data_IF_954447078283
#
_entry.id   IF_954447078283
#
_cell.length_a   1.000
_cell.length_b   1.000
_cell.length_c   1.000
_cell.angle_alpha   90.00
_cell.angle_beta   90.00
_cell.angle_gamma   90.00
#
_symmetry.space_group_name_H-M   'P 1'
#
loop_
_entity.id
_entity.type
_entity.pdbx_description
1 polymer ?
#
# COMPACT_ATOMS: atom_id res chain seq x y z
N UNK A 1 -15.42 -22.80 17.94
CA UNK A 1 -15.69 -24.10 17.98
C UNK A 1 -14.51 -25.27 18.00
N UNK A 2 -13.21 -24.84 17.47
CA UNK A 2 -12.06 -25.65 17.72
C UNK A 2 -11.36 -26.00 18.85
N UNK A 3 -11.63 -24.60 19.34
CA UNK A 3 -10.55 -24.12 21.20
C UNK A 3 -11.64 -25.14 21.99
N UNK A 4 -13.19 -25.28 22.00
CA UNK A 4 -13.60 -26.46 23.09
C UNK A 4 -13.54 -27.58 22.61
N UNK A 5 -13.14 -28.02 21.18
CA UNK A 5 -12.85 -29.23 20.90
C UNK A 5 -11.98 -30.17 21.15
N UNK A 6 -10.79 -28.93 20.94
CA UNK A 6 -9.46 -29.43 21.83
C UNK A 6 -9.47 -30.15 23.51
N UNK A 7 -10.00 -28.42 24.06
CA UNK A 7 -9.99 -28.28 25.70
C UNK A 7 -11.46 -29.39 26.08
N UNK A 8 -11.97 -29.67 25.71
CA UNK A 8 -13.56 -30.38 26.20
C UNK A 8 -13.85 -31.58 25.51
N UNK A 9 -13.25 -31.99 24.76
CA UNK A 9 -13.75 -32.85 23.80
C UNK A 9 -14.86 -32.87 23.17
N UNK A 10 -15.71 -31.86 23.31
CA UNK A 10 -17.26 -32.02 23.03
C UNK A 10 -17.34 -31.07 22.06
N UNK A 11 -18.31 -31.45 20.60
CA UNK A 11 -19.09 -30.27 20.42
C UNK A 11 -20.60 -30.39 20.48
N UNK A 12 -21.44 -29.28 21.27
CA UNK A 12 -22.64 -28.89 20.98
C UNK A 12 -23.74 -28.35 19.99
N UNK A 13 -24.34 -29.41 18.78
CA UNK A 13 -24.56 -28.67 17.75
C UNK A 13 -26.31 -28.35 18.27
N UNK A 14 -26.03 -26.43 17.85
CA UNK A 14 -27.83 -26.13 18.25
C UNK A 14 -27.40 -24.93 19.69
N UNK A 15 -28.30 -24.30 19.67
CA UNK A 15 -28.07 -23.80 21.30
C UNK A 15 -29.03 -23.85 22.10
N UNK A 16 -30.19 -25.03 22.35
CA UNK A 16 -31.04 -25.61 23.47
C UNK A 16 -30.13 -26.28 24.29
N UNK A 17 -30.09 -26.13 25.83
CA UNK A 17 -29.27 -26.91 26.68
C UNK A 17 -29.66 -28.89 26.05
N UNK A 18 -30.78 -28.74 25.17
CA UNK A 18 -31.27 -30.17 25.13
C UNK A 18 -30.70 -30.82 23.66
N UNK A 19 -29.64 -30.34 22.99
CA UNK A 19 -28.84 -29.93 21.76
C UNK A 19 -27.88 -31.34 21.87
N UNK A 20 -27.92 -32.46 21.20
CA UNK A 20 -27.01 -33.48 21.05
C UNK A 20 -25.44 -32.83 21.51
N UNK A 21 -24.67 -33.35 22.38
CA UNK A 21 -23.14 -33.68 22.56
C UNK A 21 -22.47 -34.66 22.33
N UNK A 22 -21.89 -34.34 21.30
CA UNK A 22 -21.01 -35.32 20.60
C UNK A 22 -19.41 -35.52 21.55
N UNK A 23 -19.02 -36.75 21.77
CA UNK A 23 -17.83 -36.70 23.14
C UNK A 23 -16.73 -37.38 21.56
N UNK A 24 -15.84 -37.03 21.49
CA UNK A 24 -14.76 -37.59 20.83
C UNK A 24 -13.37 -37.86 21.75
N UNK A 25 -13.16 -39.00 21.70
CA UNK A 25 -11.95 -39.71 22.11
C UNK A 25 -10.28 -39.78 21.15
N UNK A 26 -10.26 -38.71 21.40
CA UNK A 26 -8.30 -38.88 20.62
C UNK A 26 -7.79 -39.62 21.33
N UNK A 27 -6.71 -40.84 20.55
CA UNK A 27 -5.58 -41.41 21.25
C UNK A 27 -4.17 -40.26 21.92
N UNK A 28 -3.67 -40.67 22.35
CA UNK A 28 -2.65 -40.07 23.53
C UNK A 28 -1.87 -39.17 22.48
N UNK A 29 -1.44 -39.63 21.11
CA UNK A 29 -0.38 -39.19 20.29
C UNK A 29 -1.43 -38.33 19.51
N UNK A 30 -2.41 -38.39 19.01
CA UNK A 30 -3.58 -37.22 18.53
C UNK A 30 -4.08 -35.98 19.57
N UNK A 31 -3.94 -36.23 20.23
CA UNK A 31 -3.84 -35.37 21.78
C UNK A 31 -2.49 -34.03 21.79
N UNK A 32 -1.74 -35.01 21.23
CA UNK A 32 0.00 -34.33 21.47
C UNK A 32 0.41 -33.42 19.80
N UNK A 33 -0.05 -34.07 19.05
CA UNK A 33 -0.05 -33.90 17.29
C UNK A 33 -1.09 -32.53 17.80
N UNK A 34 -2.37 -32.57 18.00
CA UNK A 34 -3.30 -31.27 17.69
C UNK A 34 -2.48 -30.10 18.68
N UNK A 35 -2.04 -30.17 19.44
CA UNK A 35 -1.97 -29.72 20.73
C UNK A 35 -0.14 -29.04 19.92
N UNK A 36 0.81 -29.40 19.20
CA UNK A 36 1.42 -29.16 18.71
C UNK A 36 1.36 -28.35 17.45
N UNK A 37 0.39 -28.41 16.61
CA UNK A 37 -0.51 -27.78 15.47
C UNK A 37 -1.01 -26.51 16.13
N UNK A 38 -2.22 -26.40 17.10
CA UNK A 38 -2.63 -25.97 17.58
C UNK A 38 -1.37 -24.34 17.95
N UNK A 39 -0.39 -24.94 18.33
CA UNK A 39 1.17 -23.75 18.93
C UNK A 39 1.75 -23.36 18.02
N UNK A 40 1.40 -24.28 16.52
CA UNK A 40 2.11 -24.19 15.44
C UNK A 40 1.31 -22.38 15.03
N UNK A 41 0.18 -22.79 14.84
CA UNK A 41 -1.26 -21.86 14.19
C UNK A 41 -0.82 -20.09 15.15
N UNK A 42 -1.01 -20.57 16.36
CA UNK A 42 -0.68 -19.47 17.06
C UNK A 42 0.54 -18.48 16.99
N UNK A 43 1.80 -19.27 16.84
CA UNK A 43 2.83 -18.71 15.98
C UNK A 43 2.79 -17.68 14.61
N UNK A 44 2.24 -18.76 14.01
CA UNK A 44 1.74 -18.21 12.62
C UNK A 44 0.64 -17.02 12.54
N UNK A 45 -0.36 -16.91 13.21
CA UNK A 45 -1.10 -15.69 13.44
C UNK A 45 -0.27 -14.87 14.09
N UNK A 46 0.35 -14.72 15.54
CA UNK A 46 1.24 -13.87 15.90
C UNK A 46 1.54 -12.77 14.56
N UNK A 47 2.86 -14.29 13.96
CA UNK A 47 3.84 -13.34 12.92
C UNK A 47 2.74 -12.65 12.03
N UNK A 48 1.73 -12.96 11.69
CA UNK A 48 1.04 -12.40 10.47
C UNK A 48 0.27 -10.83 10.85
N UNK A 49 -0.09 -10.99 12.65
CA UNK A 49 -0.39 -9.73 13.02
C UNK A 49 0.31 -9.02 13.23
N UNK A 50 1.47 -9.37 13.83
CA UNK A 50 3.02 -8.04 13.73
C UNK A 50 2.91 -8.16 12.55
N UNK A 51 3.14 -8.30 11.53
CA UNK A 51 3.18 -7.87 9.97
C UNK A 51 2.87 -7.07 9.62
N UNK A 52 1.31 -6.65 10.03
CA UNK A 52 0.00 -6.48 9.88
C UNK A 52 -0.29 -6.30 8.89
N UNK A 53 -0.62 -8.11 8.34
CA UNK A 53 -1.63 -8.54 7.25
C UNK A 53 -3.03 -8.41 8.00
N UNK A 54 -3.52 -7.53 6.92
CA UNK A 54 -4.87 -7.22 7.23
C UNK A 54 -5.84 -8.53 7.10
N UNK A 55 -6.00 -9.77 5.69
CA UNK A 55 -6.18 -10.74 5.68
C UNK A 55 -6.51 -11.90 5.97
N UNK A 56 -6.95 -12.76 6.27
CA UNK A 56 -6.66 -14.05 7.04
C UNK A 56 -6.17 -15.00 5.95
N UNK A 57 -5.38 -15.86 6.32
CA UNK A 57 -4.84 -16.90 5.85
C UNK A 57 -5.44 -17.72 5.27
N UNK A 58 -5.69 -18.44 4.13
CA UNK A 58 -6.38 -19.64 3.60
C UNK A 58 -6.26 -20.86 3.56
N UNK A 59 -5.80 -21.44 4.77
CA UNK A 59 -4.74 -22.87 4.94
C UNK A 59 -5.31 -23.83 4.32
N UNK A 60 -6.50 -24.22 3.68
CA UNK A 60 -6.88 -25.14 2.36
C UNK A 60 -6.06 -25.02 1.07
N UNK A 61 -5.55 -23.62 0.59
CA UNK A 61 -4.65 -23.49 -0.16
C UNK A 61 -3.28 -23.71 -0.49
N UNK A 62 -2.65 -23.91 0.91
CA UNK A 62 -1.12 -23.79 1.61
C UNK A 62 -0.53 -25.25 0.77
N UNK A 63 0.29 -24.72 0.18
CA UNK A 63 1.44 -25.57 -0.34
C UNK A 63 2.42 -26.10 0.30
N UNK A 64 3.19 -27.09 0.15
CA UNK A 64 4.58 -27.35 0.96
C UNK A 64 5.64 -26.11 0.98
N UNK A 65 5.58 -25.26 -0.10
CA UNK A 65 6.75 -23.88 -0.23
C UNK A 65 5.79 -22.99 0.24
N UNK A 66 4.39 -23.09 0.51
CA UNK A 66 4.31 -22.02 1.62
C UNK A 66 4.13 -22.05 3.01
N UNK A 67 4.21 -23.58 3.53
CA UNK A 67 4.73 -23.68 5.05
C UNK A 67 6.35 -23.39 5.33
N UNK A 68 7.77 -23.64 4.26
CA UNK A 68 8.51 -23.52 4.11
C UNK A 68 9.10 -22.11 4.18
N UNK A 69 8.25 -21.41 3.50
CA UNK A 69 8.17 -19.79 3.57
C UNK A 69 7.74 -19.20 4.83
N UNK A 70 6.71 -19.56 5.53
CA UNK A 70 6.11 -19.25 7.32
C UNK A 70 7.08 -19.62 7.91
N UNK A 71 7.97 -21.02 7.99
CA UNK A 71 8.55 -21.62 8.50
C UNK A 71 9.84 -20.76 8.59
N UNK A 72 10.09 -20.18 7.20
CA UNK A 72 11.22 -19.30 7.48
C UNK A 72 11.13 -17.69 7.78
N UNK A 73 9.69 -17.29 8.01
CA UNK A 73 9.60 -15.90 8.36
C UNK A 73 9.19 -15.61 10.12
N UNK A 74 8.94 -17.33 10.16
CA UNK A 74 9.07 -17.46 11.82
C UNK A 74 10.41 -17.40 12.48
N UNK A 75 11.09 -17.92 11.59
CA UNK A 75 12.75 -18.10 12.08
C UNK A 75 13.32 -16.90 12.05
N UNK A 76 12.92 -15.76 10.80
CA UNK A 76 13.87 -14.43 11.01
C UNK A 76 13.11 -13.84 12.41
N UNK A 77 11.81 -13.96 12.45
CA UNK A 77 10.60 -13.19 13.47
C UNK A 77 11.39 -13.37 14.93
N UNK A 78 11.52 -14.69 15.80
CA UNK A 78 12.08 -15.13 16.63
C UNK A 78 13.88 -14.79 16.74
N UNK A 79 14.36 -14.56 15.98
CA UNK A 79 15.70 -14.31 16.30
C UNK A 79 16.44 -12.87 15.86
N UNK A 80 15.82 -11.74 15.76
CA UNK A 80 15.95 -10.77 15.16
C UNK A 80 17.12 -10.87 13.87
N UNK A 81 16.86 -11.21 13.06
CA UNK A 81 18.38 -11.94 12.26
C UNK A 81 18.68 -12.08 10.88
N UNK A 82 19.68 -11.85 10.47
CA UNK A 82 19.84 -12.04 8.76
C UNK A 82 19.61 -13.48 8.22
N UNK A 83 19.59 -13.52 7.11
CA UNK A 83 19.37 -14.95 5.73
C UNK A 83 20.45 -14.84 4.70
N UNK A 84 20.70 -16.23 4.58
CA UNK A 84 21.03 -15.90 3.17
C UNK A 84 20.24 -16.60 2.17
N UNK A 85 19.91 -15.39 1.16
CA UNK A 85 19.17 -16.12 0.41
C UNK A 85 19.99 -15.81 -0.98
N UNK A 86 19.33 -16.69 -2.07
CA UNK A 86 19.78 -16.25 -3.48
C UNK A 86 19.51 -14.73 -3.91
N UNK A 87 20.30 -14.43 -5.12
CA UNK A 87 20.43 -13.51 -5.23
C UNK A 87 18.90 -12.34 -5.51
N UNK A 88 18.64 -10.96 -4.97
CA UNK A 88 17.55 -10.39 -4.71
C UNK A 88 17.64 -9.02 -5.97
N UNK A 89 18.95 -9.12 -6.12
CA UNK A 89 19.40 -7.38 -6.55
C UNK A 89 19.77 -6.47 -6.27
N UNK A 90 19.66 -5.37 -6.57
CA UNK A 90 19.78 -4.05 -5.73
C UNK A 90 18.18 -3.40 -5.11
N UNK A 91 17.27 -4.17 -5.21
CA UNK A 91 15.79 -3.81 -4.62
C UNK A 91 15.77 -3.66 -3.22
N UNK A 92 15.34 -2.95 -2.75
CA UNK A 92 15.13 -2.78 -1.75
C UNK A 92 13.77 -3.27 -0.57
N UNK A 93 13.00 -3.71 -1.44
CA UNK A 93 11.53 -4.21 -0.87
C UNK A 93 11.23 -5.41 -2.02
N UNK A 94 11.23 -6.93 -1.18
CA UNK A 94 10.94 -8.26 -1.79
C UNK A 94 9.39 -8.30 -1.52
N UNK A 95 8.84 -9.72 -2.02
CA UNK A 95 7.66 -10.26 -2.57
C UNK A 95 7.66 -10.74 -1.97
N UNK A 96 7.51 -11.79 -0.85
CA UNK A 96 6.95 -13.08 -0.80
C UNK A 96 4.86 -13.52 -0.45
N UNK A 97 5.17 -14.23 -1.44
CA UNK A 97 3.84 -15.16 -1.61
C UNK A 97 3.11 -16.33 -0.97
N UNK A 98 2.26 -16.13 0.16
CA UNK A 98 1.90 -17.37 0.84
C UNK A 98 0.16 -17.45 0.47
N UNK A 99 0.19 -18.44 -0.02
CA UNK A 99 -1.30 -18.70 -0.34
C UNK A 99 -1.94 -17.57 -1.19
N UNK A 100 -3.39 -16.85 -0.22
CA UNK A 100 -3.96 -15.78 -0.95
C UNK A 100 -3.25 -14.75 -0.11
N UNK A 101 -2.08 -14.61 0.28
CA UNK A 101 -1.46 -13.43 1.30
C UNK A 101 -0.31 -12.97 0.58
N UNK A 102 0.05 -11.50 0.21
CA UNK A 102 1.10 -10.93 -0.31
C UNK A 102 1.84 -10.10 0.70
N UNK A 103 3.34 -10.86 1.12
CA UNK A 103 3.89 -10.14 2.46
C UNK A 103 4.81 -8.85 1.27
N UNK A 104 4.92 -7.85 1.45
CA UNK A 104 6.08 -7.23 1.31
C UNK A 104 7.30 -7.19 2.58
N UNK A 105 8.61 -7.24 2.21
CA UNK A 105 9.65 -7.26 3.04
C UNK A 105 10.59 -6.33 2.64
N UNK A 106 11.35 -5.66 3.24
CA UNK A 106 12.60 -4.98 3.06
C UNK A 106 13.56 -6.00 2.99
N UNK A 107 14.60 -5.81 2.36
CA UNK A 107 16.01 -6.42 2.07
C UNK A 107 16.88 -5.63 2.19
N UNK A 108 17.83 -5.73 2.76
CA UNK A 108 19.49 -5.48 3.01
C UNK A 108 20.14 -6.06 2.79
N UNK A 109 21.43 -5.98 1.69
CA UNK A 109 22.28 -6.96 1.27
C UNK A 109 23.36 -6.98 2.11
N UNK A 110 23.93 -7.77 3.11
CA UNK A 110 24.72 -7.27 4.30
C UNK A 110 26.14 -8.04 3.87
N UNK A 111 26.51 -8.35 2.49
CA UNK A 111 27.19 -9.41 1.99
C UNK A 111 27.15 -10.10 0.95
N UNK A 112 28.27 -11.09 0.11
CA UNK A 112 28.13 -11.77 -0.66
C UNK A 112 26.79 -12.99 -0.31
N UNK A 113 25.81 -12.69 -0.67
CA UNK A 113 24.40 -13.63 -0.90
C UNK A 113 23.96 -13.60 0.58
N UNK A 114 24.12 -12.71 1.83
CA UNK A 114 23.94 -12.04 2.71
C UNK A 114 22.89 -11.14 2.70
N UNK A 115 21.57 -11.19 2.98
CA UNK A 115 20.65 -10.35 3.28
C UNK A 115 20.30 -10.08 4.67
N UNK A 116 20.03 -9.29 5.34
CA UNK A 116 18.70 -8.51 6.75
C UNK A 116 17.14 -8.80 5.68
N UNK A 117 16.57 -9.34 6.57
CA UNK A 117 15.30 -9.14 6.47
C UNK A 117 14.66 -7.94 7.16
N UNK A 118 13.73 -6.93 6.84
CA UNK A 118 13.41 -5.40 7.67
C UNK A 118 11.89 -5.78 7.60
N UNK A 119 11.04 -5.36 8.08
CA UNK A 119 9.54 -4.93 8.32
C UNK A 119 9.35 -3.83 8.24
N UNK A 120 9.09 -3.41 6.68
CA UNK A 120 9.22 -1.60 6.93
C UNK A 120 7.62 -0.82 7.11
N UNK A 121 6.70 -1.95 7.16
CA UNK A 121 5.46 -1.37 7.25
C UNK A 121 5.16 -1.66 9.11
N UNK A 122 5.79 -2.18 9.65
CA UNK A 122 5.51 -2.44 11.31
C UNK A 122 5.46 -1.59 11.96
N UNK A 123 6.97 -1.15 12.05
CA UNK A 123 7.41 -0.09 13.02
C UNK A 123 8.12 1.25 12.35
N UNK A 124 7.57 2.68 12.56
CA UNK A 124 7.93 3.68 12.12
C UNK A 124 9.69 4.24 12.28
N UNK A 125 10.10 3.52 13.26
CA UNK A 125 11.55 3.95 13.31
C UNK A 125 12.61 2.52 12.71
N UNK A 126 12.02 1.99 12.22
CA UNK A 126 12.72 0.77 11.49
C UNK A 126 12.64 0.48 10.03
N UNK A 127 12.15 1.26 9.14
CA UNK A 127 11.26 1.80 8.14
C UNK A 127 12.90 2.05 7.14
N UNK A 128 13.24 1.21 6.74
CA UNK A 128 14.74 1.14 6.04
C UNK A 128 14.29 2.55 5.15
N UNK A 129 15.64 3.30 4.89
CA UNK A 129 15.87 4.75 4.34
C UNK A 129 16.45 4.43 2.90
N UNK A 130 16.19 4.64 2.17
CA UNK A 130 17.13 4.88 0.80
C UNK A 130 17.58 5.99 0.24
N UNK A 131 18.65 6.12 -0.51
CA UNK A 131 18.99 7.57 -0.99
C UNK A 131 18.32 7.42 -2.51
N UNK A 132 17.85 8.84 -2.96
CA UNK A 132 17.44 8.99 -4.38
C UNK A 132 18.62 10.05 -4.43
N UNK A 133 19.27 9.99 -5.87
CA UNK A 133 20.20 10.71 -6.55
C UNK A 133 19.51 11.58 -7.61
N UNK A 134 19.47 13.00 -7.50
CA UNK A 134 19.37 13.99 -8.63
C UNK A 134 20.65 13.93 -9.42
N UNK A 135 19.97 14.57 -10.55
CA UNK A 135 20.53 14.88 -11.89
C UNK A 135 22.34 15.15 -11.44
N UNK A 136 22.66 15.93 -10.31
CA UNK A 136 23.82 16.11 -10.03
C UNK A 136 24.69 15.35 -8.79
N UNK A 137 24.30 14.55 -8.72
CA UNK A 137 24.88 13.48 -7.84
C UNK A 137 24.66 13.56 -6.66
N UNK A 138 23.69 14.52 -5.90
CA UNK A 138 23.21 14.73 -4.75
C UNK A 138 22.59 13.81 -4.32
N UNK A 139 22.81 12.92 -3.08
CA UNK A 139 21.81 12.23 -2.71
C UNK A 139 21.04 12.40 -1.04
N UNK A 140 19.61 12.29 -1.31
CA UNK A 140 18.46 12.73 -0.34
C UNK A 140 17.98 11.17 0.26
N UNK A 141 17.85 11.76 1.53
CA UNK A 141 16.88 10.04 2.25
C UNK A 141 15.85 10.12 1.44
N UNK A 142 15.18 9.29 1.41
CA UNK A 142 14.16 8.51 1.17
C UNK A 142 13.45 7.62 1.96
N UNK A 143 12.09 7.31 2.13
CA UNK A 143 10.97 6.32 2.57
C UNK A 143 11.64 5.34 1.76
N UNK A 144 10.96 3.72 1.98
CA UNK A 144 11.20 3.03 1.25
C UNK A 144 9.88 2.61 1.01
N UNK A 145 8.73 3.54 1.24
CA UNK A 145 7.47 3.17 0.56
C UNK A 145 7.57 4.00 -0.77
N UNK A 146 8.30 4.81 -0.88
CA UNK A 146 8.53 5.70 -2.16
C UNK A 146 8.53 4.42 -3.89
N UNK A 147 9.29 3.62 -3.13
CA UNK A 147 9.19 2.45 -4.40
C UNK A 147 7.88 1.71 -4.55
N UNK A 148 6.93 2.15 -3.75
CA UNK A 148 5.52 1.09 -4.12
C UNK A 148 5.12 2.24 -5.06
N UNK A 149 4.44 1.14 -6.21
CA UNK A 149 3.69 0.73 -7.19
C UNK A 149 2.29 1.14 -7.12
N UNK A 150 1.55 1.15 -7.88
CA UNK A 150 0.26 0.93 -8.07
C UNK A 150 -0.30 -0.94 -7.64
N UNK A 151 0.88 -1.41 -8.77
CA UNK A 151 0.62 -3.34 -8.33
C UNK A 151 0.51 -3.75 -6.98
N UNK A 152 1.96 -2.86 -5.97
CA UNK A 152 2.07 -3.20 -4.91
C UNK A 152 1.18 -3.05 -3.63
N UNK A 153 0.04 -1.75 -3.98
CA UNK A 153 -1.04 -1.48 -3.39
C UNK A 153 -2.54 -2.09 -3.40
N UNK A 154 -2.39 -3.13 -4.43
CA UNK A 154 -3.32 -3.72 -4.86
C UNK A 154 -2.95 -5.22 -4.12
N UNK A 155 -2.12 -5.62 -4.18
CA UNK A 155 -1.10 -7.22 -4.20
C UNK A 155 -0.87 -7.09 -2.19
N UNK A 156 0.41 -6.19 -1.95
CA UNK A 156 0.55 -6.47 -0.43
C UNK A 156 -0.82 -6.42 0.17
N UNK A 157 -0.38 -7.44 0.99
CA UNK A 157 -1.66 -7.89 2.51
C UNK A 157 -1.22 -6.99 3.74
N UNK A 158 0.16 -6.12 3.82
CA UNK A 158 0.86 -5.69 5.15
C UNK A 158 1.07 -4.28 4.88
N UNK A 159 0.36 -3.45 3.87
CA UNK A 159 0.61 -1.80 4.61
C UNK A 159 0.45 -1.80 5.40
N UNK A 160 0.90 -0.76 6.63
CA UNK A 160 0.24 -0.29 7.28
C UNK A 160 0.58 1.12 6.91
N UNK A 161 -1.03 1.88 6.37
CA UNK A 161 -0.55 3.24 5.99
C UNK A 161 -0.31 4.30 7.02
N UNK A 162 -0.36 4.11 8.72
CA UNK A 162 -0.17 5.18 9.34
C UNK A 162 1.43 5.07 9.01
N UNK A 163 1.47 3.92 9.43
CA UNK A 163 3.59 3.51 9.61
C UNK A 163 3.95 4.30 7.99
N UNK A 164 3.83 3.88 6.97
CA UNK A 164 4.14 4.90 6.12
C UNK A 164 4.38 6.21 6.42
N UNK A 165 3.00 6.77 6.44
CA UNK A 165 3.08 8.29 6.54
C UNK A 165 3.90 8.71 7.19
N UNK A 166 3.70 8.31 8.95
CA UNK A 166 4.96 8.58 9.51
C UNK A 166 6.63 8.17 9.35
N UNK A 167 6.95 7.61 8.03
CA UNK A 167 7.65 7.38 7.78
C UNK A 167 8.28 8.39 6.80
N UNK A 168 7.29 8.32 5.79
CA UNK A 168 7.31 9.95 5.16
C UNK A 168 7.58 11.49 5.62
N UNK A 169 6.83 11.35 6.31
CA UNK A 169 7.01 12.80 7.27
C UNK A 169 7.91 13.12 8.15
N UNK A 170 8.73 11.76 8.56
CA UNK A 170 10.09 11.72 9.41
C UNK A 170 11.17 12.74 8.84
N UNK A 171 11.00 12.48 7.50
CA UNK A 171 12.11 13.23 6.60
C UNK A 171 11.90 14.58 6.10
N UNK A 172 12.95 15.58 6.60
CA UNK A 172 13.27 17.00 5.83
C UNK A 172 12.66 17.00 5.08
N UNK A 173 11.98 17.86 4.24
CA UNK A 173 11.31 18.60 2.85
C UNK A 173 12.61 18.97 2.02
N UNK A 174 12.85 18.07 0.77
CA UNK A 174 13.40 18.87 -0.28
C UNK A 174 12.71 18.84 -1.79
N UNK A 175 12.58 19.51 -2.09
CA UNK A 175 12.00 19.50 -3.90
C UNK A 175 11.86 18.12 -4.55
N UNK A 176 13.14 17.30 -4.72
CA UNK A 176 13.59 16.37 -5.08
C UNK A 176 12.75 15.46 -4.19
N UNK A 177 12.58 15.45 -3.02
CA UNK A 177 11.84 14.29 -2.21
C UNK A 177 10.42 14.49 -2.13
N UNK A 178 9.80 15.72 -2.31
CA UNK A 178 8.40 16.04 -2.60
C UNK A 178 8.47 15.50 -3.91
N UNK A 179 8.79 15.49 -5.03
CA UNK A 179 8.40 14.68 -6.19
C UNK A 179 8.17 13.41 -6.46
N UNK A 180 9.05 12.49 -5.48
CA UNK A 180 9.02 11.42 -5.25
C UNK A 180 7.23 11.05 -4.74
N UNK A 181 7.57 11.45 -3.66
CA UNK A 181 6.35 11.20 -2.77
C UNK A 181 5.27 11.94 -3.06
N UNK A 182 5.11 12.72 -4.21
CA UNK A 182 3.75 13.05 -5.03
C UNK A 182 3.84 11.75 -6.04
N UNK A 183 4.44 11.23 -6.45
CA UNK A 183 4.35 10.22 -7.48
C UNK A 183 3.88 8.94 -6.45
N UNK A 184 4.13 8.66 -5.55
CA UNK A 184 3.71 7.76 -4.51
C UNK A 184 2.40 8.10 -4.13
N UNK A 185 2.01 9.04 -4.50
CA UNK A 185 0.79 9.62 -4.07
C UNK A 185 -0.13 9.08 -5.19
N UNK A 186 0.29 9.11 -6.08
CA UNK A 186 -0.65 9.23 -7.65
C UNK A 186 -0.74 7.47 -8.23
N UNK A 187 0.53 6.66 -7.07
CA UNK A 187 0.55 5.38 -7.73
C UNK A 187 -0.58 4.87 -6.51
N UNK A 188 -0.89 5.37 -5.95
CA UNK A 188 -1.75 4.82 -4.80
C UNK A 188 -3.62 5.57 -5.37
N UNK A 189 -3.48 6.88 -5.94
CA UNK A 189 -4.82 6.92 -6.72
C UNK A 189 -5.00 6.09 -8.11
N UNK A 190 -4.13 5.55 -8.65
CA UNK A 190 -4.17 4.58 -9.64
C UNK A 190 -5.04 3.18 -9.06
N UNK A 191 -4.19 3.11 -7.80
CA UNK A 191 -4.50 1.59 -7.12
C UNK A 191 -6.41 1.67 -6.73
N UNK A 192 -6.93 2.75 -6.32
CA UNK A 192 -8.15 3.19 -5.97
C UNK A 192 -9.20 2.76 -7.02
N UNK A 193 -8.74 3.75 -8.21
CA UNK A 193 -9.40 3.74 -8.87
C UNK A 193 -9.90 2.42 -9.49
N UNK A 194 -9.33 1.24 -9.10
CA UNK A 194 -9.29 -0.31 -9.57
C UNK A 194 -9.93 -0.74 -8.44
N UNK A 195 -9.73 -0.33 -7.05
CA UNK A 195 -10.17 -1.58 -6.35
C UNK A 195 -11.25 -0.44 -5.24
N UNK A 196 -11.31 0.45 -5.18
CA UNK A 196 -12.16 1.50 -4.99
C UNK A 196 -11.76 1.25 -3.25
N UNK A 197 -10.51 0.80 -2.60
CA UNK A 197 -10.43 0.98 -1.38
C UNK A 197 -10.45 2.30 -0.89
N UNK A 198 -11.45 2.86 0.12
CA UNK A 198 -11.07 4.14 0.69
C UNK A 198 -9.82 4.71 1.36
N UNK A 199 -9.06 3.96 1.79
CA UNK A 199 -7.97 3.67 2.60
C UNK A 199 -7.24 4.73 1.97
N UNK A 200 -6.69 3.74 0.70
CA UNK A 200 -6.17 4.64 -0.62
C UNK A 200 -6.28 5.94 -0.89
N UNK A 201 -7.25 6.34 -0.71
CA UNK A 201 -7.83 7.86 -0.74
C UNK A 201 -7.76 8.77 0.38
N UNK A 202 -7.81 8.31 1.78
CA UNK A 202 -7.44 8.57 2.53
C UNK A 202 -5.94 9.01 2.50
N UNK A 203 -5.05 7.93 2.18
CA UNK A 203 -3.56 7.93 2.30
C UNK A 203 -2.81 8.88 1.01
N UNK A 204 -4.13 8.74 0.27
CA UNK A 204 -3.20 9.85 -0.47
C UNK A 204 -3.32 11.36 -0.39
N UNK A 205 -4.68 11.54 0.01
CA UNK A 205 -5.18 13.02 0.47
C UNK A 205 -3.99 13.75 1.84
N UNK A 206 -3.72 12.59 2.83
CA UNK A 206 -2.60 12.74 3.52
C UNK A 206 -0.88 13.05 3.13
N UNK A 207 -1.34 12.22 2.35
CA UNK A 207 0.57 12.40 1.35
C UNK A 207 0.59 13.95 0.98
N UNK A 208 -0.44 14.67 -0.19
CA UNK A 208 -0.68 15.70 -0.75
C UNK A 208 -1.26 17.35 0.57
N UNK A 209 -1.91 17.01 1.77
CA UNK A 209 -1.47 17.44 2.55
C UNK A 209 -0.41 17.74 3.07
N UNK A 210 0.50 16.67 3.24
CA UNK A 210 2.08 16.86 3.93
C UNK A 210 2.95 17.64 3.28
N UNK A 211 2.72 17.25 1.57
CA UNK A 211 3.21 17.90 0.38
C UNK A 211 3.07 20.04 0.64
N UNK A 212 1.25 19.89 0.45
CA UNK A 212 0.92 21.41 0.59
C UNK A 212 1.64 21.92 1.76
N UNK A 213 1.67 20.98 3.13
CA UNK A 213 2.63 22.20 4.42
C UNK A 213 3.68 22.59 3.99
N UNK A 214 4.87 22.20 2.99
CA UNK A 214 5.65 22.33 2.70
C UNK A 214 6.30 23.32 1.43
N UNK A 215 5.12 22.76 0.08
CA UNK A 215 5.24 23.55 -0.78
C UNK A 215 3.86 23.72 -1.34
N UNK A 216 2.99 24.74 -0.95
CA UNK A 216 1.60 25.46 -1.13
C UNK A 216 1.62 25.84 -2.64
N UNK A 217 2.57 26.26 -2.86
CA UNK A 217 2.60 26.86 -4.35
C UNK A 217 2.88 26.10 -5.71
N UNK A 218 3.15 24.90 -5.37
CA UNK A 218 3.07 23.90 -6.62
C UNK A 218 1.58 23.38 -6.91
N UNK A 219 1.56 23.69 -8.05
CA UNK A 219 0.49 23.65 -8.63
C UNK A 219 -0.05 21.65 -8.78
N UNK A 220 0.81 20.98 -9.09
CA UNK A 220 0.97 19.41 -9.00
C UNK A 220 0.28 19.32 -8.00
N UNK A 221 0.97 19.41 -7.14
CA UNK A 221 0.60 18.89 -5.71
C UNK A 221 -0.84 19.45 -4.98
N UNK A 222 -1.29 20.60 -5.61
CA UNK A 222 -2.81 21.01 -5.39
C UNK A 222 -3.81 20.34 -6.31
N UNK A 223 -3.23 19.95 -7.74
CA UNK A 223 -4.27 19.34 -8.87
C UNK A 223 -4.79 17.91 -8.34
N UNK A 224 -3.51 17.45 -7.48
CA UNK A 224 -3.46 16.18 -6.77
C UNK A 224 -4.10 15.77 -5.78
N UNK A 225 -3.96 17.16 -4.72
CA UNK A 225 -4.62 17.16 -3.78
C UNK A 225 -6.62 16.72 -4.05
N UNK A 226 -7.02 17.78 -5.05
CA UNK A 226 -8.24 18.16 -5.29
C UNK A 226 -8.67 16.98 -6.09
N UNK A 227 -8.21 16.29 -7.30
CA UNK A 227 -8.55 15.17 -7.77
C UNK A 227 -8.76 14.04 -6.61
N UNK A 228 -8.12 14.18 -5.75
CA UNK A 228 -8.80 13.17 -4.80
C UNK A 228 -9.88 13.34 -3.95
N UNK A 229 -10.11 15.04 -3.53
CA UNK A 229 -11.45 15.14 -3.42
C UNK A 229 -12.51 15.06 -4.41
N UNK A 230 -12.35 15.14 -5.54
CA UNK A 230 -13.47 14.92 -6.47
C UNK A 230 -13.90 13.23 -6.44
N UNK A 231 -12.72 12.49 -6.56
CA UNK A 231 -13.16 11.42 -6.07
C UNK A 231 -13.98 10.50 -4.93
N UNK A 232 -14.06 11.37 -3.71
CA UNK A 232 -14.84 11.31 -2.34
C UNK A 232 -15.93 11.96 -2.67
N UNK A 233 -15.96 13.19 -3.21
CA UNK A 233 -17.22 14.26 -3.41
C UNK A 233 -17.58 15.24 -4.55
N UNK A 234 -18.25 15.48 -4.82
CA UNK A 234 -18.32 17.21 -5.73
C UNK A 234 -17.94 18.23 -4.33
N UNK A 235 -16.84 18.94 -5.47
CA UNK A 235 -16.86 20.13 -4.45
C UNK A 235 -17.69 21.17 -4.17
N UNK A 236 -17.11 21.53 -3.18
CA UNK A 236 -17.92 22.95 -2.57
C UNK A 236 -17.75 24.59 -3.39
N UNK A 237 -18.08 25.26 -3.33
CA UNK A 237 -18.57 26.61 -4.33
C UNK A 237 -16.67 27.37 -3.90
N UNK A 238 -16.66 27.57 -2.44
CA UNK A 238 -15.13 27.57 -2.67
C UNK A 238 -13.70 27.25 -3.17
N UNK A 239 -13.95 25.62 -3.10
CA UNK A 239 -13.02 24.91 -3.77
C UNK A 239 -13.13 25.23 -5.14
N UNK A 240 -14.41 25.23 -6.17
CA UNK A 240 -14.41 25.55 -7.40
C UNK A 240 -13.93 26.85 -7.58
N UNK A 241 -13.93 27.92 -6.67
CA UNK A 241 -13.63 29.29 -7.13
C UNK A 241 -12.27 29.60 -6.59
N UNK A 242 -11.28 28.23 -6.19
CA UNK A 242 -10.11 28.18 -5.72
C UNK A 242 -9.18 27.52 -6.87
N UNK A 243 -10.12 27.08 -7.06
CA UNK A 243 -9.31 26.23 -8.86
C UNK A 243 -9.50 27.24 -10.06
N UNK A 244 -10.47 28.10 -9.85
CA UNK A 244 -10.50 29.31 -10.69
C UNK A 244 -9.47 30.30 -10.92
N UNK A 245 -9.03 30.33 -9.42
CA UNK A 245 -7.82 31.39 -9.43
C UNK A 245 -6.69 30.74 -9.44
N UNK A 246 -6.49 29.36 -9.21
CA UNK A 246 -5.63 28.69 -9.34
C UNK A 246 -5.01 28.99 -11.21
N UNK A 247 -5.98 28.61 -11.76
CA UNK A 247 -5.99 28.85 -13.33
C UNK A 247 -5.42 29.66 -13.81
N UNK A 248 -5.38 31.32 -12.77
CA UNK A 248 -4.78 32.18 -13.82
C UNK A 248 -3.30 32.40 -13.38
N UNK A 249 -2.84 31.44 -12.51
CA UNK A 249 -1.28 31.06 -12.14
C UNK A 249 -0.70 29.98 -12.68
N UNK A 250 -1.43 29.47 -13.66
CA UNK A 250 -1.07 28.13 -14.26
C UNK A 250 -0.05 28.62 -15.38
N UNK A 251 0.98 27.88 -15.54
CA UNK A 251 2.28 28.34 -15.89
C UNK A 251 2.61 27.61 -17.50
N UNK A 252 1.53 26.21 -17.20
CA UNK A 252 1.65 25.58 -18.97
C UNK A 252 0.22 25.12 -19.60
N UNK A 253 0.06 24.45 -20.57
CA UNK A 253 -1.23 23.50 -20.83
C UNK A 253 -1.89 22.31 -20.15
N UNK A 254 -0.55 21.86 -19.68
CA UNK A 254 -0.62 20.80 -18.68
C UNK A 254 -1.61 21.05 -17.35
N UNK A 255 -0.75 21.97 -16.87
CA UNK A 255 -1.54 22.65 -15.42
C UNK A 255 -3.18 22.85 -16.10
N UNK A 256 -3.19 23.72 -17.11
CA UNK A 256 -4.60 24.06 -17.01
C UNK A 256 -5.29 23.73 -17.71
N UNK A 257 -5.14 22.22 -18.90
CA UNK A 257 -5.64 21.26 -18.74
C UNK A 257 -6.63 20.17 -17.27
N UNK A 258 -5.40 20.00 -16.47
CA UNK A 258 -5.86 19.23 -15.32
C UNK A 258 -6.81 20.21 -14.52
N UNK A 259 -6.77 21.41 -14.22
CA UNK A 259 -7.66 22.24 -13.73
C UNK A 259 -9.05 22.23 -14.38
N UNK A 260 -8.79 22.60 -15.58
CA UNK A 260 -10.41 22.87 -16.70
C UNK A 260 -10.98 20.94 -16.01
N UNK A 261 -10.52 20.18 -16.19
CA UNK A 261 -10.62 18.44 -15.73
C UNK A 261 -10.96 18.32 -14.42
N UNK A 262 -10.88 18.95 -13.24
CA UNK A 262 -11.14 18.92 -12.17
C UNK A 262 -12.38 19.91 -12.38
N UNK A 263 -12.62 20.68 -13.01
CA UNK A 263 -14.07 21.75 -12.99
C UNK A 263 -14.41 21.42 -14.15
N UNK A 264 -14.92 19.88 -14.65
CA UNK A 264 -15.77 19.08 -15.30
C UNK A 264 -15.85 20.70 -16.60
N UNK A 265 -14.99 20.92 -16.97
CA UNK A 265 -14.68 21.91 -18.29
C UNK A 265 -14.62 21.18 -19.79
N UNK A 266 -15.62 20.35 -20.25
CA UNK A 266 -15.02 19.59 -21.18
C UNK A 266 -14.74 19.93 -22.49
N UNK A 267 -15.02 21.42 -22.96
CA UNK A 267 -14.38 22.04 -24.46
C UNK A 267 -13.57 22.74 -24.29
N UNK A 268 -12.70 23.02 -22.49
CA UNK A 268 -11.59 23.36 -22.42
C UNK A 268 -10.49 22.15 -21.69
N UNK A 269 -10.98 21.01 -21.21
CA UNK A 269 -10.32 19.94 -21.31
C UNK A 269 -9.74 19.49 -22.56
N UNK A 270 -10.70 19.50 -23.88
CA UNK A 270 -10.53 19.08 -24.96
C UNK A 270 -9.40 19.77 -25.87
N UNK A 271 -9.35 21.42 -25.54
CA UNK A 271 -9.19 22.66 -26.34
C UNK A 271 -7.56 22.45 -25.26
N UNK A 272 -7.30 21.90 -24.61
CA UNK A 272 -5.71 22.39 -24.04
C UNK A 272 -5.40 21.03 -24.03
N UNK A 273 -5.90 19.55 -23.98
CA UNK A 273 -5.51 18.32 -24.35
C UNK A 273 -4.59 18.28 -25.73
N UNK A 274 -5.47 19.17 -26.83
CA UNK A 274 -5.51 19.46 -28.45
C UNK A 274 -3.96 20.00 -28.24
N UNK A 275 -3.76 20.73 -27.13
CA UNK A 275 -2.48 21.48 -27.88
C UNK A 275 -1.07 20.83 -27.26
N UNK A 276 -1.27 20.00 -26.40
CA UNK A 276 -0.16 19.18 -26.04
C UNK A 276 0.13 18.67 -27.19
N UNK A 277 1.91 17.83 -27.16
CA UNK A 277 2.50 17.37 -27.92
C UNK A 277 2.36 15.46 -27.84
N UNK A 278 2.44 14.72 -28.68
CA UNK A 278 2.00 13.66 -28.74
C UNK A 278 2.52 12.87 -27.75
N UNK A 279 4.11 13.27 -27.42
CA UNK A 279 4.25 12.66 -26.22
C UNK A 279 4.42 13.15 -24.50
N UNK A 280 3.80 14.23 -24.93
CA UNK A 280 3.01 14.69 -23.49
C UNK A 280 1.43 14.72 -23.23
N UNK A 281 1.16 13.70 -24.39
CA UNK A 281 -0.51 13.47 -24.54
C UNK A 281 -0.28 11.81 -23.67
N UNK A 282 0.83 11.23 -23.97
CA UNK A 282 1.17 10.12 -24.14
C UNK A 282 1.09 9.63 -22.21
N UNK A 283 2.37 11.19 -22.07
CA UNK A 283 2.52 11.02 -20.53
C UNK A 283 1.31 11.62 -20.07
N UNK A 284 0.34 12.45 -20.15
CA UNK A 284 -0.62 12.83 -19.25
C UNK A 284 -1.72 11.46 -19.34
N UNK A 285 -2.17 10.74 -20.06
CA UNK A 285 -2.93 9.85 -20.01
C UNK A 285 -2.42 8.42 -19.05
N UNK A 286 -0.67 8.82 -18.53
CA UNK A 286 -0.51 7.46 -17.15
C UNK A 286 -1.15 8.61 -16.34
N UNK A 287 -1.60 9.57 -15.79
CA UNK A 287 -2.06 10.49 -14.84
C UNK A 287 -3.36 9.90 -14.51
N UNK A 288 -3.73 9.65 -13.02
CA UNK A 288 -4.68 9.14 -12.31
C UNK A 288 -6.11 10.31 -12.95
N UNK A 289 -5.88 11.83 -12.75
CA UNK A 289 -6.40 12.83 -13.26
C UNK A 289 -7.28 12.35 -14.88
N UNK A 290 -6.66 11.74 -15.79
CA UNK A 290 -7.13 11.53 -16.96
C UNK A 290 -8.64 11.00 -16.32
N UNK A 291 -8.41 10.08 -15.76
CA UNK A 291 -9.68 8.92 -15.43
C UNK A 291 -10.94 9.72 -15.22
N UNK A 292 -10.20 10.86 -15.19
CA UNK A 292 -11.87 11.64 -14.34
C UNK A 292 -12.73 12.38 -15.81
N UNK A 293 -12.22 12.64 -16.22
CA UNK A 293 -11.90 12.72 -18.01
C UNK A 293 -12.90 11.77 -18.89
N UNK A 294 -12.41 10.54 -18.94
CA UNK A 294 -12.84 9.68 -19.88
C UNK A 294 -13.76 9.37 -18.84
N UNK A 295 -13.80 9.36 -17.55
CA UNK A 295 -15.57 8.59 -17.19
C UNK A 295 -16.22 9.64 -17.11
N UNK A 296 -16.00 10.90 -17.72
CA UNK A 296 -16.83 12.05 -17.83
C UNK A 296 -17.53 11.85 -19.44
N UNK A 297 -17.29 11.01 -20.35
CA UNK A 297 -17.37 10.13 -21.34
C UNK A 297 -18.73 9.41 -21.08
N UNK A 298 -19.16 8.91 -20.35
CA UNK A 298 -19.78 7.86 -20.06
C UNK A 298 -21.73 8.23 -19.99
N UNK A 299 -21.46 9.66 -19.55
CA UNK A 299 -22.56 10.87 -19.04
C UNK A 299 -23.36 10.78 -20.44
N UNK A 300 -23.16 10.41 -21.29
CA UNK A 300 -24.38 10.97 -22.78
C UNK A 300 -25.16 10.12 -23.10
#
# INVERSE_FOLDING_TARGET
MFKNLVKYKTIQIGASPASPTFNFEFSRKQNEQLKHDLEYLHKVENLLLNLYVEKDLDFNILTKTDFENIDLLLGFYNKNSSATLDDFGESSLAKMVIGNITIALGINKTGYRAYQIMYPFNNSFLTGRLFIVDESDNKYQCSLAACLEKSNFLEFSNLNYDVIINSITSIPYTPTYGMKINDLGLEAVKAFDINKNKKLLVFSKQIYSWLLKNDDKNIPYVLNYYQCLLRERNFTNEEIEALIKLKETAEDATQILGISILLGNKNESDYYFGKLLEEEKETFKKFPIYNLWENSLDFK
#
